data_IF_503924352894
#
_entry.id   IF_503924352894
#
_cell.length_a   1.000
_cell.length_b   1.000
_cell.length_c   1.000
_cell.angle_alpha   90.00
_cell.angle_beta   90.00
_cell.angle_gamma   90.00
#
_symmetry.space_group_name_H-M   'P 1'
#
loop_
_entity.id
_entity.type
_entity.pdbx_description
1 polymer ?
#
# COMPACT_ATOMS: atom_id res chain seq x y z
N UNK A 1 -4.19 17.58 5.18
CA UNK A 1 -4.64 16.53 3.99
C UNK A 1 -3.36 16.09 3.59
N UNK A 2 -3.57 14.60 3.56
CA UNK A 2 -1.73 14.06 3.12
C UNK A 2 -2.47 13.56 1.59
N UNK A 3 -1.23 13.67 0.56
CA UNK A 3 -0.90 14.14 -0.62
C UNK A 3 -0.28 12.55 -0.74
N UNK A 4 -0.34 11.52 -1.68
CA UNK A 4 0.33 10.69 -1.97
C UNK A 4 0.86 11.64 -3.57
N UNK A 5 2.06 11.42 -3.43
CA UNK A 5 2.86 11.99 -4.47
C UNK A 5 3.65 10.74 -6.00
N UNK A 6 3.94 9.62 -5.08
CA UNK A 6 4.70 8.28 -5.54
C UNK A 6 4.63 7.46 -5.05
N UNK A 7 4.25 5.96 -5.74
CA UNK A 7 5.11 5.01 -4.74
C UNK A 7 5.57 4.11 -5.88
N UNK A 8 6.46 3.13 -5.21
CA UNK A 8 7.20 2.47 -6.43
C UNK A 8 7.45 0.58 -4.78
N UNK A 9 7.29 -0.25 -5.95
CA UNK A 9 7.11 -1.76 -5.60
C UNK A 9 8.42 -2.60 -5.91
N UNK A 10 9.49 -2.89 -4.93
CA UNK A 10 10.52 -3.62 -5.68
C UNK A 10 10.69 -4.85 -4.91
N UNK A 11 11.34 -5.50 -5.91
CA UNK A 11 11.49 -7.09 -5.15
C UNK A 11 12.41 -6.67 -4.08
N UNK A 12 12.19 -7.83 -2.83
CA UNK A 12 13.15 -6.80 -1.70
C UNK A 12 14.49 -7.59 -1.79
N UNK A 13 14.76 -8.92 -2.21
CA UNK A 13 15.70 -9.60 -2.58
C UNK A 13 16.71 -9.25 -3.41
N UNK A 14 16.17 -8.66 -4.80
CA UNK A 14 16.73 -8.20 -5.98
C UNK A 14 17.15 -6.60 -5.88
N UNK A 15 16.08 -5.53 -5.45
CA UNK A 15 15.50 -4.52 -5.60
C UNK A 15 15.47 -4.29 -6.91
N UNK A 16 14.95 -5.02 -7.68
CA UNK A 16 14.49 -4.68 -9.13
C UNK A 16 12.98 -3.88 -8.88
N UNK A 17 12.90 -3.14 -9.48
CA UNK A 17 11.21 -2.26 -9.85
C UNK A 17 10.57 -3.40 -10.24
N UNK A 18 9.00 -3.42 -9.90
CA UNK A 18 8.63 -4.31 -10.10
C UNK A 18 7.01 -3.22 -11.15
N UNK A 19 6.90 -2.39 -9.79
CA UNK A 19 5.70 -1.40 -10.23
C UNK A 19 6.14 0.17 -9.76
N UNK A 20 5.69 0.81 -11.05
CA UNK A 20 5.55 2.78 -10.22
C UNK A 20 4.39 3.21 -10.93
N UNK A 21 4.10 4.26 -9.72
CA UNK A 21 2.57 5.13 -9.86
C UNK A 21 2.62 6.34 -9.34
N UNK A 22 2.15 7.52 -9.67
CA UNK A 22 2.27 8.71 -9.73
C UNK A 22 0.96 9.13 -9.00
N UNK A 23 -0.24 8.30 -9.26
CA UNK A 23 -1.44 8.88 -9.08
C UNK A 23 -1.13 8.81 -7.52
N UNK A 24 -2.57 9.36 -6.99
CA UNK A 24 -2.43 9.65 -5.72
C UNK A 24 -3.90 8.60 -5.28
N UNK A 25 -3.23 7.02 -4.83
CA UNK A 25 -4.24 6.16 -4.11
C UNK A 25 -4.78 6.52 -3.11
N UNK A 26 -4.20 7.78 -2.26
CA UNK A 26 -4.87 7.98 -0.53
C UNK A 26 -6.09 8.64 -0.61
N UNK A 27 -6.47 9.31 -2.50
CA UNK A 27 -8.01 10.13 -2.24
C UNK A 27 -9.20 9.04 -2.24
N UNK A 28 -10.15 9.23 -1.30
CA UNK A 28 -11.06 8.76 -0.36
C UNK A 28 -12.44 9.09 -1.31
N UNK A 29 -13.18 7.97 -1.19
CA UNK A 29 -14.78 8.21 -1.63
C UNK A 29 -14.75 8.18 -3.30
N UNK A 30 -13.66 7.25 -4.05
CA UNK A 30 -13.07 6.47 -5.19
C UNK A 30 -13.06 5.41 -4.71
N UNK A 31 -12.94 4.13 -5.61
CA UNK A 31 -12.20 2.77 -5.60
C UNK A 31 -11.13 3.17 -7.21
N UNK A 32 -9.77 3.47 -6.71
CA UNK A 32 -8.91 3.43 -7.65
C UNK A 32 -8.14 2.24 -8.13
N UNK A 33 -7.81 1.62 -8.92
CA UNK A 33 -6.60 0.64 -9.90
C UNK A 33 -5.36 0.47 -9.78
N UNK A 34 -5.06 -0.39 -9.21
CA UNK A 34 -3.51 -0.75 -10.04
C UNK A 34 -3.00 -2.17 -10.73
N UNK A 35 -2.69 -1.47 -11.25
CA UNK A 35 -2.27 -2.87 -12.54
C UNK A 35 -0.66 -3.06 -12.63
N UNK A 36 -0.35 -4.48 -11.24
CA UNK A 36 0.72 -4.95 -10.91
C UNK A 36 1.42 -6.30 -11.82
N UNK A 37 2.44 -6.45 -12.25
CA UNK A 37 3.17 -7.95 -13.05
C UNK A 37 2.81 -8.81 -12.02
N UNK A 38 2.50 -10.13 -12.60
CA UNK A 38 1.97 -11.29 -11.87
C UNK A 38 3.32 -11.55 -11.35
N UNK A 39 4.17 -11.48 -11.53
CA UNK A 39 6.14 -11.59 -11.16
C UNK A 39 5.95 -11.53 -9.37
N UNK A 40 5.51 -10.68 -8.89
CA UNK A 40 5.06 -9.22 -7.70
C UNK A 40 4.66 -11.06 -6.79
N UNK A 41 3.61 -11.90 -7.44
CA UNK A 41 3.38 -12.81 -6.35
C UNK A 41 4.28 -14.04 -5.73
N UNK A 42 6.14 -13.50 -6.87
CA UNK A 42 6.90 -14.49 -6.77
C UNK A 42 7.95 -14.41 -5.61
N UNK A 43 7.52 -12.84 -4.91
CA UNK A 43 8.27 -12.44 -4.37
C UNK A 43 8.42 -12.94 -2.96
N UNK A 44 9.69 -13.21 -2.43
CA UNK A 44 9.08 -13.52 -0.75
C UNK A 44 8.98 -12.61 0.13
N UNK A 45 9.89 -11.05 -0.23
CA UNK A 45 8.95 -9.74 0.44
C UNK A 45 8.86 -8.99 -0.86
N UNK A 46 8.31 -8.24 -0.90
CA UNK A 46 7.91 -6.44 -1.97
C UNK A 46 8.53 -5.08 -0.49
N UNK A 47 9.77 -4.57 -1.07
CA UNK A 47 9.92 -3.43 -0.75
C UNK A 47 8.54 -2.34 -0.94
N UNK A 48 8.32 -1.56 -0.21
CA UNK A 48 7.63 -0.32 -0.72
C UNK A 48 8.15 1.24 -0.66
N UNK A 49 8.42 1.79 -1.47
CA UNK A 49 8.42 3.58 -0.96
C UNK A 49 7.13 3.99 -1.38
N UNK A 50 6.71 4.80 -0.55
CA UNK A 50 5.51 5.72 -0.73
C UNK A 50 5.98 7.31 -0.60
N UNK A 51 6.16 8.37 -1.50
CA UNK A 51 6.57 9.20 -1.12
C UNK A 51 5.02 10.23 -1.09
N UNK A 52 5.14 10.97 -0.20
CA UNK A 52 3.76 11.88 0.68
C UNK A 52 4.13 13.35 1.03
N UNK A 53 3.64 14.14 0.52
CA UNK A 53 3.32 15.38 1.10
C UNK A 53 2.33 15.59 2.38
N UNK A 54 2.60 16.20 3.55
CA UNK A 54 1.52 16.82 4.70
C UNK A 54 1.74 18.30 4.67
N UNK A 55 0.79 19.14 4.38
CA UNK A 55 0.35 20.64 5.33
C UNK A 55 0.33 20.19 6.99
N UNK A 56 -0.21 19.43 7.35
CA UNK A 56 -0.54 19.39 8.73
C UNK A 56 0.78 18.60 9.61
N UNK A 57 0.67 18.72 10.46
CA UNK A 57 1.66 18.35 11.22
C UNK A 57 1.11 16.97 12.01
N UNK A 58 1.67 15.74 11.94
CA UNK A 58 0.94 14.60 12.54
C UNK A 58 2.05 14.27 13.47
N UNK A 59 1.55 14.08 14.97
CA UNK A 59 2.70 12.98 15.75
C UNK A 59 2.90 11.72 15.71
N UNK A 60 1.44 11.12 15.23
CA UNK A 60 2.40 9.40 15.06
C UNK A 60 1.99 8.80 13.88
N UNK A 61 1.98 9.70 12.99
CA UNK A 61 1.43 8.86 11.39
C UNK A 61 1.63 7.43 11.14
N UNK A 62 0.56 6.62 10.77
CA UNK A 62 0.11 5.43 10.57
C UNK A 62 -0.45 4.87 9.77
N UNK A 63 -0.31 3.93 9.16
CA UNK A 63 -0.82 2.76 8.02
C UNK A 63 -1.60 1.69 8.97
N UNK A 64 -3.06 1.45 8.92
CA UNK A 64 -3.61 0.07 8.40
C UNK A 64 -3.72 -0.37 7.36
N UNK A 65 -3.52 -1.70 7.01
CA UNK A 65 -3.85 -1.87 5.59
C UNK A 65 -4.41 -3.34 5.81
N UNK A 66 -5.47 -3.46 4.69
CA UNK A 66 -6.47 -4.71 4.81
C UNK A 66 -6.90 -5.29 3.36
N UNK A 67 -6.15 -6.29 3.08
CA UNK A 67 -6.24 -7.32 1.80
C UNK A 67 -7.78 -7.93 1.91
N UNK A 68 -8.17 -7.44 1.12
CA UNK A 68 -9.56 -7.96 0.64
C UNK A 68 -10.02 -8.95 -0.46
N UNK A 69 -10.19 -10.24 -0.18
CA UNK A 69 -10.03 -11.56 -1.58
C UNK A 69 -11.99 -11.81 -1.55
N UNK A 70 -12.52 -11.42 -2.62
CA UNK A 70 -13.92 -10.83 -2.70
C UNK A 70 -14.76 -10.73 -1.46
N UNK A 71 -14.24 -9.89 -0.81
CA UNK A 71 -15.02 -9.16 0.15
C UNK A 71 -14.79 -10.02 1.69
N UNK A 72 -13.62 -11.17 1.72
CA UNK A 72 -13.51 -11.40 2.85
C UNK A 72 -11.15 -10.70 3.02
N UNK A 73 -11.56 -10.79 4.41
CA UNK A 73 -10.23 -10.19 4.95
C UNK A 73 -9.21 -11.37 4.97
N UNK A 74 -8.11 -11.18 3.81
CA UNK A 74 -7.16 -12.20 3.83
C UNK A 74 -5.86 -11.70 4.92
N UNK A 75 -5.12 -10.50 4.95
CA UNK A 75 -4.16 -10.66 5.61
C UNK A 75 -4.43 -8.50 6.44
N UNK A 76 -3.86 -8.34 6.97
CA UNK A 76 -3.79 -7.24 7.95
C UNK A 76 -2.14 -6.62 7.73
N UNK A 77 -2.17 -5.33 7.75
CA UNK A 77 -0.75 -5.20 7.72
C UNK A 77 -0.42 -3.88 8.56
N UNK A 78 0.30 -3.44 9.36
CA UNK A 78 0.29 -2.57 10.13
C UNK A 78 1.69 -1.62 10.17
N UNK A 79 1.81 -0.27 9.50
CA UNK A 79 3.05 0.52 9.31
C UNK A 79 3.12 1.84 10.17
N UNK A 80 3.89 1.97 11.23
CA UNK A 80 4.34 3.71 11.51
C UNK A 80 5.36 4.37 10.78
N UNK A 81 5.33 5.32 10.55
CA UNK A 81 5.84 6.50 10.02
C UNK A 81 6.37 7.43 11.44
N UNK A 82 5.53 7.49 12.40
CA UNK A 82 6.00 8.41 13.57
C UNK A 82 5.55 10.10 13.13
N UNK A 83 6.71 10.99 13.88
CA UNK A 83 6.68 12.41 13.50
C UNK A 83 6.34 13.19 12.14
N UNK A 84 5.59 13.73 11.56
CA UNK A 84 5.35 14.28 10.61
C UNK A 84 5.46 15.68 10.54
N UNK A 85 6.67 16.34 9.84
CA UNK A 85 6.70 17.92 10.01
C UNK A 85 5.34 18.54 9.20
N UNK A 86 5.11 19.72 9.42
CA UNK A 86 4.31 20.50 8.31
C UNK A 86 4.87 21.22 7.79
N UNK A 87 4.32 21.25 6.33
CA UNK A 87 4.65 21.00 5.53
C UNK A 87 5.53 20.72 4.58
N UNK A 88 5.65 18.99 4.42
CA UNK A 88 6.57 18.60 4.44
C UNK A 88 6.32 17.40 3.60
N UNK A 89 7.56 17.26 2.97
CA UNK A 89 7.36 16.11 1.59
C UNK A 89 8.36 14.70 2.68
N UNK A 90 8.07 13.79 2.59
CA UNK A 90 8.78 12.54 3.07
C UNK A 90 8.59 11.22 2.33
N UNK A 91 9.74 10.72 2.29
CA UNK A 91 9.94 9.53 1.61
C UNK A 91 9.63 8.19 2.66
N UNK A 92 9.06 7.13 2.64
CA UNK A 92 8.77 6.19 3.36
C UNK A 92 9.11 4.76 2.83
N UNK A 93 9.77 4.27 3.32
CA UNK A 93 10.35 2.66 2.78
C UNK A 93 9.38 1.34 3.94
N UNK A 94 8.79 0.46 3.51
CA UNK A 94 7.79 0.00 4.26
C UNK A 94 8.34 -1.99 3.39
N UNK A 95 8.48 -2.52 4.52
CA UNK A 95 9.02 -4.15 3.80
C UNK A 95 7.58 -4.90 3.76
N UNK A 96 6.86 -5.38 2.85
CA UNK A 96 5.84 -6.51 3.20
C UNK A 96 6.13 -7.98 2.87
N UNK A 97 6.15 -8.73 3.28
CA UNK A 97 6.59 -10.25 3.60
C UNK A 97 5.31 -10.55 3.19
N UNK A 98 5.65 -11.83 1.84
CA UNK A 98 4.56 -12.82 1.58
C UNK A 98 4.17 -13.69 2.60
N UNK A 99 2.87 -13.90 2.12
CA UNK A 99 2.11 -15.06 2.95
C UNK A 99 3.04 -16.26 2.41
N UNK A 100 2.97 -18.04 3.20
CA UNK A 100 3.47 -18.88 3.02
C UNK A 100 2.81 -19.23 1.62
N UNK A 101 3.90 -20.22 0.58
CA UNK A 101 3.38 -20.47 -0.37
C UNK A 101 2.22 -21.18 -0.56
N UNK A 102 2.14 -22.14 0.64
CA UNK A 102 0.49 -22.94 0.01
C UNK A 102 -0.61 -21.94 0.60
N UNK A 103 -0.92 -20.88 0.80
CA UNK A 103 -1.84 -20.04 0.88
C UNK A 103 -1.99 -19.10 -0.15
N UNK A 104 -0.89 -19.24 -1.13
CA UNK A 104 -0.98 -18.24 -2.68
C UNK A 104 -2.00 -18.44 -3.71
N UNK A 105 -2.79 -17.69 -3.86
CA UNK A 105 -3.63 -18.05 -4.79
C UNK A 105 -2.99 -17.68 -6.06
N UNK A 106 -3.26 -18.48 -7.10
CA UNK A 106 -3.31 -18.27 -8.49
C UNK A 106 -3.41 -16.51 -8.94
N UNK A 107 -2.49 -15.80 -9.62
CA UNK A 107 -2.84 -14.83 -10.45
C UNK A 107 -4.03 -14.88 -10.97
N UNK A 108 -4.94 -15.73 -12.06
CA UNK A 108 -6.48 -15.38 -12.66
C UNK A 108 -7.13 -15.02 -11.86
N UNK A 109 -6.70 -16.23 -10.34
CA UNK A 109 -7.94 -16.49 -9.36
C UNK A 109 -8.24 -14.66 -8.30
N UNK A 110 -6.74 -14.41 -8.45
CA UNK A 110 -6.70 -12.89 -7.56
C UNK A 110 -7.14 -11.65 -8.40
N UNK A 111 -6.57 -11.51 -9.83
CA UNK A 111 -6.87 -10.37 -10.59
C UNK A 111 -8.13 -9.79 -10.49
N UNK A 112 -8.69 -8.81 -10.17
CA UNK A 112 -9.81 -7.85 -10.40
C UNK A 112 -10.14 -8.71 -8.96
N UNK A 113 -10.28 -9.11 -8.42
CA UNK A 113 -10.57 -9.20 -6.75
C UNK A 113 -10.99 -9.00 -5.72
N UNK A 114 -8.77 -8.85 -5.80
CA UNK A 114 -8.60 -8.00 -4.64
C UNK A 114 -8.49 -6.56 -4.38
N UNK A 115 -9.03 -5.90 -3.46
CA UNK A 115 -9.15 -4.38 -2.81
C UNK A 115 -8.33 -4.73 -1.46
N UNK A 116 -6.89 -3.50 -1.75
CA UNK A 116 -6.47 -3.09 -0.48
C UNK A 116 -7.07 -1.99 -0.04
N UNK A 117 -7.55 -1.99 1.36
CA UNK A 117 -8.06 -0.67 2.29
C UNK A 117 -6.97 -0.19 2.93
N UNK A 118 -7.17 0.73 2.57
CA UNK A 118 -5.60 2.04 3.32
C UNK A 118 -6.09 2.88 4.45
N UNK A 119 -6.60 2.48 5.94
CA UNK A 119 -6.67 3.73 6.56
C UNK A 119 -5.15 4.13 7.07
N UNK A 120 -5.63 5.66 7.13
CA UNK A 120 -4.01 6.41 7.50
C UNK A 120 -4.51 7.54 8.68
N UNK A 121 -3.95 7.19 10.04
CA UNK A 121 -4.15 7.76 11.00
C UNK A 121 -2.82 8.50 11.40
N UNK A 122 -3.23 9.42 12.75
CA UNK A 122 -2.36 10.14 13.65
C UNK A 122 -2.71 9.92 15.03
N UNK A 123 -1.71 8.62 15.57
CA UNK A 123 -2.02 8.23 16.51
C UNK A 123 -3.48 7.73 16.02
N UNK A 124 -4.07 7.56 17.34
CA UNK A 124 -5.95 6.72 17.20
C UNK A 124 -6.66 7.66 16.20
N UNK A 125 -6.39 9.17 15.87
CA UNK A 125 -7.15 9.89 15.44
C UNK A 125 -7.05 8.81 13.72
N UNK A 126 -8.33 8.83 13.21
CA UNK A 126 -8.61 8.72 11.40
C UNK A 126 -8.70 10.07 10.80
N UNK A 127 -7.99 9.67 9.78
CA UNK A 127 -7.17 10.97 9.02
C UNK A 127 -8.16 10.14 7.69
N UNK A 128 -8.04 9.09 7.07
CA UNK A 128 -8.90 8.95 5.87
C UNK A 128 -9.00 7.65 5.64
N UNK A 129 -9.54 7.01 4.75
CA UNK A 129 -9.55 5.68 4.23
C UNK A 129 -9.81 5.25 2.75
N UNK A 130 -8.85 4.66 1.68
CA UNK A 130 -8.57 4.49 0.35
C UNK A 130 -8.88 3.33 -0.21
N UNK A 131 -9.17 2.85 -0.87
CA UNK A 131 -9.47 1.71 -1.65
C UNK A 131 -8.92 1.33 -3.02
N UNK A 132 -8.11 0.71 -3.13
CA UNK A 132 -7.52 0.24 -4.51
C UNK A 132 -7.39 -0.79 -4.73
N UNK A 133 -8.06 -1.54 -6.18
CA UNK A 133 -8.04 -2.82 -6.41
C UNK A 133 -7.30 -3.19 -7.37
N UNK A 134 -6.94 -4.62 -7.39
CA UNK A 134 -5.22 -4.84 -7.90
C UNK A 134 -5.64 -5.94 -9.51
N UNK A 135 -5.22 -5.50 -10.35
CA UNK A 135 -5.26 -6.07 -11.29
C UNK A 135 -3.89 -7.10 -11.09
N UNK A 136 -3.67 -8.22 -11.60
CA UNK A 136 -2.48 -8.63 -11.59
C UNK A 136 -2.16 -9.16 -13.47
N UNK A 137 -1.21 -8.33 -14.24
CA UNK A 137 -0.77 -8.14 -15.64
C UNK A 137 0.06 -9.23 -16.34
#
# INVERSE_FOLDING_TARGET
KILKNWMNLRDAETGKVLWQGTEDLSLPGVEHEARVPKKILKCKAVSRELNFSSVEKLEKFRLEQKVFFKGQCLEEWFFEFGFVIPNSTNTWQSLIEAAPESQMMPANVLTGNVVIETKFYDDDLHVSTSRVRLFYV
#
